data_IF_433206808311
#
_entry.id   IF_433206808311
#
_cell.length_a   1.000
_cell.length_b   1.000
_cell.length_c   1.000
_cell.angle_alpha   90.00
_cell.angle_beta   90.00
_cell.angle_gamma   90.00
#
_symmetry.space_group_name_H-M   'P 1'
#
loop_
_entity.id
_entity.type
_entity.pdbx_description
1 polymer ?
#
# COMPACT_ATOMS: atom_id res chain seq x y z
N UNK A 1 -5.69 -9.09 -27.20
CA UNK A 1 -4.32 -8.33 -26.09
C UNK A 1 -4.96 -7.45 -24.61
N UNK A 2 -3.97 -7.67 -23.64
CA UNK A 2 -4.34 -7.34 -22.43
C UNK A 2 -4.59 -5.55 -22.69
N UNK A 3 -5.22 -5.05 -22.00
CA UNK A 3 -5.50 -3.77 -21.30
C UNK A 3 -4.37 -2.92 -20.59
N UNK A 4 -3.70 -3.66 -20.30
CA UNK A 4 -2.90 -3.19 -19.61
C UNK A 4 -2.30 -1.31 -19.41
N UNK A 5 -2.84 -0.76 -17.87
CA UNK A 5 -2.90 0.67 -17.79
C UNK A 5 -2.16 1.00 -16.66
N UNK A 6 -1.42 1.99 -16.65
CA UNK A 6 -0.69 2.01 -15.51
C UNK A 6 -0.77 3.81 -15.10
N UNK A 7 -0.67 4.07 -13.43
CA UNK A 7 -0.64 5.25 -12.75
C UNK A 7 0.58 5.50 -12.33
N UNK A 8 1.08 6.36 -12.24
CA UNK A 8 2.53 7.01 -11.25
C UNK A 8 2.01 7.33 -10.10
N UNK A 9 2.21 7.21 -9.27
CA UNK A 9 2.00 7.00 -7.95
C UNK A 9 3.00 8.14 -6.85
N UNK A 10 2.56 8.51 -5.78
CA UNK A 10 3.93 8.94 -4.93
C UNK A 10 4.14 7.78 -3.82
N UNK A 11 3.74 7.23 -3.96
CA UNK A 11 4.20 6.08 -2.51
C UNK A 11 5.48 5.19 -3.29
N UNK A 12 6.77 5.27 -2.06
CA UNK A 12 7.62 5.00 -1.95
C UNK A 12 8.02 3.93 -1.53
N UNK A 13 7.38 3.83 0.34
CA UNK A 13 7.78 3.26 1.18
C UNK A 13 6.69 1.92 1.01
N UNK A 14 7.73 0.76 0.85
CA UNK A 14 6.84 -0.60 0.38
C UNK A 14 6.55 -1.00 1.32
N UNK A 15 6.62 -0.93 2.54
CA UNK A 15 5.94 -1.74 3.83
C UNK A 15 5.00 -0.96 4.24
N UNK A 16 4.70 -0.01 3.81
CA UNK A 16 3.41 1.16 4.21
C UNK A 16 2.50 0.65 3.40
N UNK A 17 2.99 0.46 1.95
CA UNK A 17 1.97 0.04 0.58
C UNK A 17 1.87 -1.57 0.93
N UNK A 18 2.32 -2.56 1.25
CA UNK A 18 2.00 -3.66 1.98
C UNK A 18 0.78 -3.80 2.85
N UNK A 19 0.78 -3.00 3.77
CA UNK A 19 -0.09 -2.87 5.04
C UNK A 19 -1.03 -2.40 4.32
N UNK A 20 -0.90 -1.00 3.90
CA UNK A 20 -2.75 -0.65 3.29
C UNK A 20 -2.70 -1.67 1.95
N UNK A 21 -2.51 -2.40 1.25
CA UNK A 21 -3.20 -3.14 0.61
C UNK A 21 -3.31 -4.68 1.45
N UNK A 22 -2.83 -4.77 2.20
CA UNK A 22 -3.31 -6.10 2.91
C UNK A 22 -4.72 -5.92 4.08
N UNK A 23 -4.53 -4.08 4.65
CA UNK A 23 -6.34 -3.89 4.98
C UNK A 23 -7.40 -3.86 3.95
N UNK A 24 -6.99 -3.26 2.66
CA UNK A 24 -7.94 -3.72 1.77
C UNK A 24 -8.58 -5.71 1.80
N UNK A 25 -7.85 -6.46 2.56
CA UNK A 25 -8.33 -7.64 2.30
C UNK A 25 -7.37 -8.43 0.86
N UNK A 26 -6.29 -7.37 0.47
CA UNK A 26 -5.58 -8.13 -0.59
C UNK A 26 -4.21 -9.13 -0.13
N UNK A 27 -4.42 -10.08 -1.07
CA UNK A 27 -3.36 -10.89 -0.35
C UNK A 27 -2.06 -10.67 -1.90
N UNK A 28 -1.14 -10.17 -1.25
CA UNK A 28 0.06 -10.04 -2.32
C UNK A 28 1.38 -11.01 -1.94
N UNK A 29 2.42 -11.00 -2.85
CA UNK A 29 3.48 -10.92 -3.18
C UNK A 29 4.77 -10.28 -2.79
N UNK A 30 5.63 -9.65 -2.52
CA UNK A 30 6.53 -9.31 -2.40
C UNK A 30 8.09 -9.78 -2.60
N UNK A 31 7.96 -9.46 -3.97
CA UNK A 31 9.77 -9.89 -4.51
C UNK A 31 10.62 -8.50 -3.99
N UNK A 32 11.87 -9.22 -4.29
CA UNK A 32 13.50 -8.27 -4.39
C UNK A 32 13.50 -7.69 -5.52
N UNK A 33 13.28 -8.24 -6.82
CA UNK A 33 13.63 -7.96 -8.08
C UNK A 33 12.26 -7.95 -8.83
N UNK A 34 11.54 -6.86 -9.67
CA UNK A 34 10.84 -7.05 -10.31
C UNK A 34 10.07 -8.31 -11.13
N UNK A 35 9.25 -9.33 -11.04
CA UNK A 35 8.88 -10.52 -11.60
C UNK A 35 7.56 -9.97 -12.74
N UNK A 36 7.85 -11.00 -13.86
CA UNK A 36 6.61 -10.51 -14.57
C UNK A 36 5.24 -10.74 -14.28
N UNK A 37 4.28 -9.92 -14.52
CA UNK A 37 2.82 -9.66 -14.58
C UNK A 37 2.08 -11.21 -15.05
N UNK A 38 1.09 -11.38 -14.77
CA UNK A 38 0.46 -12.18 -15.49
C UNK A 38 -0.55 -11.36 -16.22
N UNK A 39 -1.14 -11.34 -17.40
CA UNK A 39 -1.98 -10.37 -18.21
C UNK A 39 -3.28 -11.09 -18.76
N UNK A 40 -4.36 -10.90 -18.72
CA UNK A 40 -5.45 -11.53 -19.14
C UNK A 40 -5.40 -12.42 -19.78
N UNK A 41 -4.65 -12.70 -20.88
CA UNK A 41 -4.29 -13.53 -21.98
C UNK A 41 -3.33 -14.71 -21.63
N UNK A 42 -2.76 -14.17 -19.89
CA UNK A 42 -1.24 -15.66 -19.71
C UNK A 42 -0.18 -14.74 -20.19
N UNK A 43 0.05 -13.82 -20.93
CA UNK A 43 1.18 -12.94 -21.40
C UNK A 43 1.53 -11.28 -20.81
N UNK A 44 3.00 -11.17 -20.03
CA UNK A 44 2.76 -10.48 -19.28
C UNK A 44 3.18 -8.72 -20.25
N UNK A 45 2.94 -9.10 -21.43
CA UNK A 45 3.33 -7.69 -22.89
C UNK A 45 4.42 -6.91 -21.92
N UNK A 46 5.59 -7.32 -21.36
CA UNK A 46 6.71 -6.92 -20.91
C UNK A 46 6.81 -6.27 -19.55
N UNK A 47 5.51 -6.50 -18.93
CA UNK A 47 5.38 -5.60 -17.66
C UNK A 47 5.53 -6.61 -16.74
N UNK A 48 6.16 -5.83 -15.67
CA UNK A 48 6.91 -6.49 -14.22
C UNK A 48 6.73 -5.64 -12.99
N UNK A 49 7.02 -6.51 -11.98
CA UNK A 49 6.38 -5.76 -10.88
C UNK A 49 7.47 -6.40 -9.56
N UNK A 50 7.54 -5.86 -8.11
CA UNK A 50 8.18 -6.40 -7.23
C UNK A 50 6.96 -6.66 -6.12
N UNK A 51 5.94 -5.72 -6.68
CA UNK A 51 4.40 -5.98 -5.38
C UNK A 51 3.68 -6.83 -6.06
N UNK A 52 3.59 -7.90 -6.22
CA UNK A 52 2.06 -8.10 -6.69
C UNK A 52 1.21 -8.71 -6.22
N UNK A 53 -0.21 -8.42 -6.92
CA UNK A 53 -1.22 -9.04 -6.07
C UNK A 53 -1.85 -9.75 -6.97
N UNK A 54 -1.93 -11.32 -7.28
CA UNK A 54 -2.04 -12.58 -8.05
C UNK A 54 -3.60 -12.70 -8.44
N UNK A 55 -3.96 -12.79 -9.17
CA UNK A 55 -4.96 -12.69 -10.37
C UNK A 55 -5.89 -13.69 -9.49
N UNK A 56 -5.60 -15.04 -9.27
CA UNK A 56 -6.23 -15.92 -8.06
C UNK A 56 -6.74 -15.42 -7.09
N UNK A 57 -5.99 -14.34 -6.23
CA UNK A 57 -6.20 -13.79 -5.29
C UNK A 57 -7.51 -12.57 -5.22
N UNK A 58 -7.79 -12.39 -6.38
CA UNK A 58 -8.43 -11.16 -6.94
C UNK A 58 -9.55 -11.74 -7.83
N UNK A 59 -9.73 -13.39 -8.60
CA UNK A 59 -10.76 -13.72 -8.98
C UNK A 59 -10.87 -13.46 -10.26
N UNK A 60 -9.36 -12.69 -10.74
CA UNK A 60 -9.24 -12.27 -11.91
C UNK A 60 -8.27 -13.23 -12.76
N UNK A 61 -8.92 -13.13 -14.29
CA UNK A 61 -7.73 -13.66 -15.09
C UNK A 61 -6.14 -12.67 -15.03
N UNK A 62 -6.04 -11.56 -14.40
CA UNK A 62 -4.35 -10.66 -14.97
C UNK A 62 -4.30 -10.16 -13.40
N UNK A 63 -3.13 -10.09 -12.96
CA UNK A 63 -2.32 -9.78 -12.01
C UNK A 63 -2.36 -8.05 -11.84
N UNK A 64 -2.52 -7.44 -10.63
CA UNK A 64 -2.15 -6.26 -10.08
C UNK A 64 -0.67 -5.95 -9.45
N UNK A 65 0.25 -5.08 -10.29
CA UNK A 65 1.99 -4.71 -9.95
C UNK A 65 1.35 -3.41 -9.47
N UNK A 66 2.85 -3.27 -8.32
CA UNK A 66 3.32 -1.97 -8.31
C UNK A 66 5.11 -2.08 -8.64
N UNK A 67 5.23 -1.59 -9.41
CA UNK A 67 6.42 -1.54 -9.94
C UNK A 67 7.47 -0.13 -9.73
N UNK A 68 8.32 -0.52 -9.06
CA UNK A 68 9.23 0.23 -8.55
C UNK A 68 10.04 1.56 -10.18
N UNK A 69 10.05 2.61 -9.47
CA UNK A 69 10.41 3.51 -10.71
C UNK A 69 11.53 3.82 -10.44
N UNK A 70 12.35 4.45 -11.76
CA UNK A 70 13.87 5.33 -11.07
C UNK A 70 14.14 6.11 -10.00
N UNK A 71 12.74 7.12 -9.91
CA UNK A 71 12.83 7.94 -8.52
C UNK A 71 12.34 7.24 -7.39
N UNK A 72 12.10 6.40 -6.82
CA UNK A 72 12.07 5.25 -6.01
C UNK A 72 10.42 5.17 -5.59
N UNK A 73 9.71 5.84 -6.66
CA UNK A 73 8.37 5.63 -6.08
C UNK A 73 7.87 4.67 -6.70
N UNK A 74 6.64 3.81 -6.76
CA UNK A 74 5.85 3.24 -7.57
C UNK A 74 4.98 3.56 -8.62
N UNK A 75 5.16 2.88 -9.43
CA UNK A 75 4.08 2.67 -10.44
C UNK A 75 3.09 1.70 -10.18
N UNK A 76 1.70 1.45 -10.01
CA UNK A 76 0.04 0.87 -10.70
C UNK A 76 -0.20 0.33 -11.89
N UNK A 77 -0.27 -0.84 -11.64
CA UNK A 77 -0.15 -1.89 -13.31
C UNK A 77 -1.18 -2.66 -12.96
N UNK A 78 -1.94 -2.37 -13.76
CA UNK A 78 -3.42 -3.66 -14.46
C UNK A 78 -3.76 -3.39 -15.43
N UNK A 79 -5.01 -4.85 -15.34
CA UNK A 79 -5.52 -4.78 -16.87
C UNK A 79 -7.00 -4.18 -16.43
N UNK A 80 -6.98 -2.81 -16.85
CA UNK A 80 -8.45 -1.69 -16.78
C UNK A 80 -9.59 -2.62 -17.24
N UNK A 81 -9.45 -3.77 -17.96
CA UNK A 81 -11.07 -4.56 -18.28
C UNK A 81 -11.16 -5.88 -17.58
N UNK A 82 -11.01 -5.83 -16.82
CA UNK A 82 -11.21 -7.06 -15.45
C UNK A 82 -11.41 -5.77 -14.45
N UNK A 83 -10.39 -4.96 -14.04
CA UNK A 83 -10.54 -3.60 -13.04
C UNK A 83 -12.11 -3.08 -12.55
N UNK A 84 -12.68 -2.82 -14.05
CA UNK A 84 -13.95 -2.40 -13.47
C UNK A 84 -15.04 -3.02 -13.68
N UNK A 85 -15.08 -4.27 -13.40
CA UNK A 85 -15.96 -5.64 -13.45
C UNK A 85 -15.73 -6.18 -12.14
N UNK A 86 -15.01 -5.65 -11.46
CA UNK A 86 -14.64 -6.62 -10.20
C UNK A 86 -14.68 -5.57 -9.10
N UNK A 87 -15.47 -5.90 -7.78
CA UNK A 87 -14.83 -5.44 -6.59
C UNK A 87 -13.48 -6.49 -5.65
N UNK A 88 -13.21 -5.45 -4.85
CA UNK A 88 -11.88 -5.69 -3.72
C UNK A 88 -12.16 -6.78 -3.01
N UNK A 89 -11.60 -7.70 -2.82
CA UNK A 89 -12.31 -9.25 -1.72
C UNK A 89 -12.25 -8.25 -0.80
N UNK A 90 -13.86 -8.92 -0.17
CA UNK A 90 -14.56 -8.46 1.39
C UNK A 90 -14.93 -6.99 1.85
N UNK A 91 -14.67 -6.21 0.29
CA UNK A 91 -14.77 -4.83 0.23
C UNK A 91 -16.05 -4.37 -0.95
N UNK A 92 -16.76 -3.23 -0.79
CA UNK A 92 -17.85 -2.85 -1.79
C UNK A 92 -17.03 -1.83 -2.67
N UNK A 93 -15.39 -1.79 -2.85
CA UNK A 93 -14.88 -0.75 -3.32
C UNK A 93 -14.39 -1.58 -5.14
N UNK A 94 -14.67 -0.95 -5.87
CA UNK A 94 -13.98 -1.23 -6.87
C UNK A 94 -12.82 -0.88 -7.18
N UNK A 95 -12.07 -1.82 -7.76
CA UNK A 95 -10.60 -2.08 -8.49
C UNK A 95 -10.46 -0.51 -8.92
N UNK A 96 -10.92 0.44 -9.48
CA UNK A 96 -11.23 1.28 -10.29
C UNK A 96 -10.91 2.61 -9.27
N UNK A 97 -11.83 2.12 -7.94
CA UNK A 97 -11.04 3.06 -6.64
C UNK A 97 -10.05 3.10 -5.89
N UNK A 98 -9.56 2.06 -5.84
CA UNK A 98 -8.16 1.97 -5.33
C UNK A 98 -7.23 2.99 -5.99
N UNK A 99 -7.34 3.58 -6.74
CA UNK A 99 -6.38 4.97 -6.70
C UNK A 99 -6.29 5.93 -5.83
N UNK A 100 -7.61 6.56 -5.57
CA UNK A 100 -8.19 7.16 -4.66
C UNK A 100 -8.43 6.75 -3.42
N UNK A 101 -8.27 5.49 -2.86
CA UNK A 101 -8.26 4.88 -1.47
C UNK A 101 -6.95 5.10 -1.00
N UNK A 102 -5.64 4.24 -1.96
CA UNK A 102 -4.73 3.77 -1.60
C UNK A 102 -4.08 4.80 -0.46
N UNK A 103 -3.84 6.24 -1.17
CA UNK A 103 -3.26 7.07 -0.33
C UNK A 103 -3.69 7.68 0.48
N UNK A 104 -4.93 7.84 1.49
CA UNK A 104 -5.03 7.57 2.65
C UNK A 104 -4.33 6.63 3.57
N UNK A 105 -4.78 5.53 3.16
CA UNK A 105 -4.37 3.79 3.79
C UNK A 105 -3.04 3.91 4.07
N UNK A 106 -2.09 4.29 2.92
CA UNK A 106 -0.84 4.40 3.09
C UNK A 106 -0.25 5.30 3.68
N UNK A 107 -0.79 6.72 3.71
CA UNK A 107 -0.57 7.60 4.36
C UNK A 107 -0.66 7.40 5.88
N UNK A 108 -1.33 6.57 6.07
CA UNK A 108 -1.79 6.56 8.00
C UNK A 108 -0.79 5.26 8.41
N UNK A 109 -0.34 4.44 7.07
CA UNK A 109 0.66 3.21 7.91
C UNK A 109 1.97 4.02 7.90
N UNK A 110 2.18 4.75 6.52
CA UNK A 110 3.56 5.54 6.71
C UNK A 110 4.08 6.10 7.87
N UNK A 111 2.90 7.03 8.57
CA UNK A 111 2.69 7.85 9.47
C UNK A 111 2.94 6.90 10.98
N UNK A 112 2.18 6.03 10.91
CA UNK A 112 2.67 5.02 12.27
C UNK A 112 3.93 4.39 12.08
N UNK A 113 4.28 3.78 10.62
CA UNK A 113 5.97 3.69 11.13
C UNK A 113 6.89 4.55 10.98
N UNK A 114 6.85 5.93 10.90
CA UNK A 114 7.80 6.78 10.80
C UNK A 114 7.62 7.36 12.55
N UNK A 115 6.55 7.16 12.79
CA UNK A 115 6.50 7.63 14.34
C UNK A 115 7.32 6.57 15.16
N UNK A 116 7.01 5.22 14.92
CA UNK A 116 7.62 4.24 15.52
C UNK A 116 9.26 4.54 15.13
N UNK A 117 9.51 4.55 14.49
CA UNK A 117 11.14 4.63 13.75
C UNK A 117 11.90 5.91 14.28
N UNK A 118 10.87 7.11 14.73
CA UNK A 118 11.47 8.19 15.93
C UNK A 118 11.14 8.05 17.50
N UNK A 119 10.76 6.32 18.14
CA UNK A 119 10.67 6.34 18.73
C UNK A 119 9.38 6.72 19.47
N UNK A 120 8.61 7.23 19.10
CA UNK A 120 7.14 8.07 19.50
C UNK A 120 5.73 6.58 19.63
N UNK A 121 5.10 6.88 20.30
CA UNK A 121 4.05 6.02 20.30
C UNK A 121 2.70 6.47 19.92
N UNK A 122 1.68 5.97 19.02
CA UNK A 122 0.39 6.43 18.28
C UNK A 122 -0.43 5.62 19.74
N UNK A 123 -1.29 6.77 20.11
CA UNK A 123 -2.02 6.13 20.81
C UNK A 123 -3.35 6.34 20.39
N UNK A 124 -3.80 7.08 19.17
CA UNK A 124 -5.02 6.76 19.06
C UNK A 124 -5.22 7.14 17.43
N UNK A 125 -5.90 6.35 16.65
CA UNK A 125 -5.89 6.47 14.87
C UNK A 125 -7.31 6.43 14.60
N UNK A 126 -7.96 7.49 14.22
CA UNK A 126 -9.38 7.82 13.91
C UNK A 126 -9.76 8.05 12.30
N UNK A 127 -10.41 7.46 11.56
CA UNK A 127 -11.05 7.73 10.73
C UNK A 127 -11.85 9.07 10.79
N UNK A 128 -11.24 9.96 9.52
CA UNK A 128 -12.57 11.53 9.82
C UNK A 128 -13.51 10.87 8.15
N UNK A 129 -14.38 12.33 8.22
CA UNK A 129 -15.67 11.65 7.20
C UNK A 129 -15.29 12.22 5.90
N UNK A 130 -13.96 12.66 5.78
CA UNK A 130 -13.59 12.79 4.29
C UNK A 130 -12.36 11.85 3.44
N UNK A 131 -12.67 10.88 4.74
CA UNK A 131 -11.67 9.64 4.24
C UNK A 131 -10.13 9.73 4.81
N UNK A 132 -9.49 11.02 5.54
CA UNK A 132 -8.25 11.20 5.63
C UNK A 132 -8.66 10.67 7.49
N UNK A 133 -7.37 10.29 7.92
CA UNK A 133 -6.63 10.08 9.24
C UNK A 133 -6.73 10.93 9.95
N UNK A 134 -6.80 11.16 11.37
CA UNK A 134 -6.37 11.74 12.71
C UNK A 134 -5.10 10.58 13.34
N UNK A 135 -3.91 11.05 13.53
CA UNK A 135 -3.56 10.21 14.43
C UNK A 135 -2.57 11.25 15.69
N UNK A 136 -2.80 10.57 16.94
CA UNK A 136 -2.80 11.13 17.83
C UNK A 136 -1.17 10.31 18.52
N UNK A 137 -0.26 11.23 18.78
CA UNK A 137 1.10 10.48 18.82
C UNK A 137 1.63 10.90 20.04
N UNK A 138 2.20 10.53 21.04
CA UNK A 138 2.51 10.54 22.13
C UNK A 138 4.29 10.72 22.22
N UNK A 139 4.70 11.58 22.18
CA UNK A 139 6.39 11.70 22.09
C UNK A 139 7.04 10.67 23.19
N UNK A 140 7.99 10.24 22.97
CA UNK A 140 8.93 9.93 23.81
C UNK A 140 8.80 10.43 25.14
N UNK A 141 8.87 10.46 25.73
CA UNK A 141 9.27 10.80 27.32
C UNK A 141 10.60 9.86 27.72
N UNK A 142 11.37 10.80 27.33
CA UNK A 142 13.02 10.23 28.17
C UNK A 142 12.74 10.39 29.59
N UNK A 143 12.37 9.54 30.43
CA UNK A 143 12.51 9.64 31.27
C UNK A 143 13.64 10.01 31.91
N UNK A 144 13.56 11.85 32.41
CA UNK A 144 15.14 12.26 33.23
C UNK A 144 14.91 11.86 34.14
N UNK A 145 15.97 11.07 34.40
CA UNK A 145 16.25 10.27 35.86
C UNK A 145 17.11 12.02 36.25
N UNK A 146 15.85 12.45 37.31
CA UNK A 146 16.73 13.23 38.01
C UNK A 146 17.26 12.39 39.22
N UNK A 147 18.70 12.41 39.17
CA UNK A 147 19.24 11.33 40.29
C UNK A 147 19.25 12.83 40.89
N UNK A 148 18.33 12.77 41.95
CA UNK A 148 17.99 13.57 43.29
C UNK A 148 19.13 12.73 44.32
N UNK A 149 20.08 12.45 44.34
CA UNK A 149 20.96 12.03 45.22
C UNK A 149 21.93 13.29 45.74
N UNK A 150 21.54 14.41 46.86
CA UNK A 150 21.14 14.46 48.56
C UNK A 150 22.68 13.08 48.78
N UNK A 151 23.68 13.43 49.21
CA UNK A 151 24.29 14.32 49.87
C UNK A 151 25.30 14.44 49.91
#
# INVERSE_FOLDING_TARGET
MSHFSSIKTRLNDADALVAALRELGLQLVVHAEAQPLQGYYGGSEGQSAEIIIPAAGLGTQADIGFARQGDGTFQLIWDLYEAERRYLPNSSLSFTQLPERLPALYARHLAIAVAHRKGHTVTAVEARADGGYTLRIQPRTVQSTTDKRRR
#
